data_IF_131689201443
#
_entry.id   IF_131689201443
#
_cell.length_a   1.000
_cell.length_b   1.000
_cell.length_c   1.000
_cell.angle_alpha   90.00
_cell.angle_beta   90.00
_cell.angle_gamma   90.00
#
_symmetry.space_group_name_H-M   'P 1'
#
loop_
_entity.id
_entity.type
_entity.pdbx_description
1 polymer ?
#
# COMPACT_ATOMS: atom_id res chain seq x y z
N UNK A 1 -1.62 19.46 24.40
CA UNK A 1 -0.12 19.95 23.47
C UNK A 1 0.61 18.96 23.05
N UNK A 2 0.77 18.31 24.67
CA UNK A 2 1.98 16.66 24.56
C UNK A 2 1.39 15.67 23.48
N UNK A 3 0.35 15.82 23.79
CA UNK A 3 0.01 14.66 22.72
C UNK A 3 0.39 15.04 20.87
N UNK A 4 -0.25 16.16 20.52
CA UNK A 4 0.49 16.59 18.94
C UNK A 4 1.78 16.12 18.59
N UNK A 5 2.73 16.79 20.01
CA UNK A 5 4.34 16.73 19.67
C UNK A 5 4.93 15.32 20.12
N UNK A 6 4.52 14.49 20.71
CA UNK A 6 4.56 13.31 21.05
C UNK A 6 3.94 12.93 18.96
N UNK A 7 3.66 13.07 18.84
CA UNK A 7 2.87 12.19 17.67
C UNK A 7 3.82 12.62 16.29
N UNK A 8 4.24 14.27 16.22
CA UNK A 8 5.26 14.79 15.20
C UNK A 8 6.62 14.02 15.38
N UNK A 9 6.86 13.83 16.94
CA UNK A 9 8.69 13.56 16.64
C UNK A 9 8.33 12.22 16.52
N UNK A 10 7.37 11.02 16.50
CA UNK A 10 7.33 10.24 16.37
C UNK A 10 7.26 10.15 15.21
N UNK A 11 6.52 10.41 14.06
CA UNK A 11 6.47 10.57 12.31
C UNK A 11 7.58 10.66 12.38
N UNK A 12 8.29 11.87 12.87
CA UNK A 12 9.66 12.29 12.26
C UNK A 12 10.94 11.21 12.43
N UNK A 13 10.87 10.98 13.17
CA UNK A 13 11.40 9.71 13.69
C UNK A 13 11.55 8.04 12.96
N UNK A 14 10.18 7.98 12.92
CA UNK A 14 10.12 6.89 11.40
C UNK A 14 10.65 7.25 10.20
N UNK A 15 10.46 8.80 9.47
CA UNK A 15 10.65 9.02 8.51
C UNK A 15 12.37 9.23 8.97
N UNK A 16 12.61 9.78 9.40
CA UNK A 16 14.43 9.52 9.72
C UNK A 16 15.03 7.82 9.25
N UNK A 17 14.70 7.27 10.24
CA UNK A 17 14.97 5.79 10.29
C UNK A 17 14.56 5.04 8.56
N UNK A 18 13.42 5.38 7.96
CA UNK A 18 12.97 5.07 6.61
C UNK A 18 13.84 5.59 5.80
N UNK A 19 14.78 7.19 6.21
CA UNK A 19 15.61 7.79 5.01
C UNK A 19 16.73 7.03 5.65
N UNK A 20 17.57 6.89 6.49
CA UNK A 20 18.34 6.20 6.72
C UNK A 20 18.67 4.61 6.21
N UNK A 21 17.81 3.83 6.56
CA UNK A 21 17.19 2.31 5.49
C UNK A 21 17.43 2.87 4.39
N UNK A 22 16.64 3.13 3.55
CA UNK A 22 16.85 3.60 2.17
C UNK A 22 18.53 4.23 1.43
N UNK A 23 18.96 4.53 2.24
CA UNK A 23 20.07 5.29 1.88
C UNK A 23 21.22 4.65 2.33
N UNK A 24 21.09 3.62 3.27
CA UNK A 24 21.94 2.46 3.41
C UNK A 24 21.98 1.54 2.17
N UNK A 25 20.62 0.57 1.97
CA UNK A 25 20.26 0.29 0.68
C UNK A 25 20.98 0.54 -0.23
N UNK A 26 20.70 2.15 -0.63
CA UNK A 26 21.37 2.59 -1.43
C UNK A 26 23.06 2.43 -1.91
N UNK A 27 23.83 2.76 -0.41
CA UNK A 27 25.25 2.73 -0.52
C UNK A 27 25.83 1.52 -0.60
N UNK A 28 24.99 0.33 -0.04
CA UNK A 28 25.63 -0.99 0.06
C UNK A 28 25.60 -1.65 -1.18
N UNK A 29 24.13 -1.53 -2.13
CA UNK A 29 23.68 -1.97 -3.54
C UNK A 29 24.69 -1.36 -4.70
N UNK A 30 24.79 0.03 -4.48
CA UNK A 30 25.92 0.92 -5.45
C UNK A 30 27.27 0.37 -5.24
N UNK A 31 27.87 0.15 -4.67
CA UNK A 31 28.99 -0.26 -4.32
C UNK A 31 29.36 -1.78 -5.16
N UNK A 32 28.94 -2.37 -5.46
CA UNK A 32 28.34 -3.53 -6.60
C UNK A 32 29.66 -4.58 -5.57
N UNK A 33 29.66 -5.04 -4.61
CA UNK A 33 30.63 -5.89 -3.86
C UNK A 33 30.03 -6.61 -2.69
N UNK A 34 30.05 -7.67 -2.67
CA UNK A 34 29.35 -8.67 -1.77
C UNK A 34 29.08 -8.43 -0.51
N UNK A 35 28.22 -8.42 0.20
CA UNK A 35 27.96 -7.60 1.55
C UNK A 35 27.15 -8.24 2.43
N UNK A 36 28.00 -8.59 3.49
CA UNK A 36 26.51 -9.48 4.44
C UNK A 36 25.37 -8.58 4.88
N UNK A 37 26.27 -7.02 4.98
CA UNK A 37 25.22 -6.22 5.77
C UNK A 37 24.28 -5.71 4.59
N UNK A 38 24.37 -5.96 3.53
CA UNK A 38 23.43 -5.40 2.17
C UNK A 38 22.55 -6.62 2.11
N UNK A 39 23.11 -8.11 2.42
CA UNK A 39 22.43 -8.78 2.05
C UNK A 39 21.63 -9.28 3.21
N UNK A 40 21.60 -8.87 4.85
CA UNK A 40 21.07 -9.04 5.80
C UNK A 40 19.95 -7.65 5.73
N UNK A 41 20.24 -6.35 5.12
CA UNK A 41 19.34 -5.68 5.34
C UNK A 41 17.84 -5.60 4.09
N UNK A 42 18.53 -6.43 3.28
CA UNK A 42 17.15 -6.56 2.32
C UNK A 42 16.92 -8.09 3.07
N UNK A 43 16.90 -8.76 3.32
CA UNK A 43 16.61 -9.68 4.15
C UNK A 43 15.39 -9.90 5.66
N UNK A 44 16.01 -8.92 5.98
CA UNK A 44 15.59 -8.50 7.56
C UNK A 44 14.22 -8.21 8.00
N UNK A 45 13.60 -7.03 7.19
CA UNK A 45 12.05 -6.40 6.83
C UNK A 45 11.15 -8.09 6.80
N UNK A 46 11.24 -8.78 5.76
CA UNK A 46 10.84 -10.10 5.21
C UNK A 46 10.48 -11.21 6.39
N UNK A 47 11.77 -11.05 7.17
CA UNK A 47 11.96 -12.03 8.40
C UNK A 47 10.96 -11.68 9.55
N UNK A 48 11.83 -10.32 9.84
CA UNK A 48 10.46 -9.81 10.79
C UNK A 48 8.97 -9.63 10.52
N UNK A 49 8.39 -9.23 9.10
CA UNK A 49 7.23 -9.37 9.32
C UNK A 49 6.54 -11.05 8.85
N UNK A 50 7.48 -12.02 8.77
CA UNK A 50 6.96 -13.22 8.00
C UNK A 50 6.87 -13.82 9.80
N UNK A 51 7.95 -13.51 10.97
CA UNK A 51 8.20 -13.57 12.34
C UNK A 51 6.75 -13.09 12.73
N UNK A 52 6.31 -12.31 12.67
CA UNK A 52 4.86 -11.33 13.48
C UNK A 52 4.14 -12.06 13.32
N UNK A 53 3.70 -11.88 11.50
CA UNK A 53 2.51 -12.81 11.24
C UNK A 53 2.53 -14.50 11.33
N UNK A 54 3.50 -15.05 11.89
CA UNK A 54 3.79 -16.37 12.31
C UNK A 54 3.48 -16.26 13.93
N UNK A 55 3.91 -15.43 14.41
CA UNK A 55 2.92 -15.23 15.57
C UNK A 55 1.85 -14.72 16.48
N UNK A 56 1.16 -13.77 15.39
CA UNK A 56 -0.30 -13.77 15.15
C UNK A 56 -0.88 -15.08 14.35
N UNK A 57 -0.74 -15.71 13.66
CA UNK A 57 -1.52 -17.02 13.17
C UNK A 57 -1.68 -18.01 13.89
N UNK A 58 -3.41 -18.28 13.25
CA UNK A 58 -4.63 -19.28 14.14
C UNK A 58 -3.89 -20.08 14.70
N UNK A 59 -2.86 -20.90 13.51
CA UNK A 59 -1.48 -21.94 14.46
C UNK A 59 -0.76 -21.69 14.40
N UNK A 60 0.16 -21.05 15.90
CA UNK A 60 1.35 -20.19 15.81
C UNK A 60 2.43 -21.60 15.78
N UNK A 61 2.13 -22.86 16.60
CA UNK A 61 3.81 -23.50 16.27
C UNK A 61 3.88 -24.07 14.33
N UNK A 62 3.27 -24.60 14.08
CA UNK A 62 3.26 -24.71 12.52
C UNK A 62 3.44 -23.44 11.91
N UNK A 63 3.21 -22.67 12.19
CA UNK A 63 3.85 -21.16 11.25
C UNK A 63 5.32 -20.97 11.67
N UNK A 64 5.59 -21.19 13.29
CA UNK A 64 6.98 -20.73 13.64
C UNK A 64 7.71 -21.53 13.13
N UNK A 65 7.46 -22.89 13.36
CA UNK A 65 8.38 -23.91 12.82
C UNK A 65 8.55 -23.62 10.86
N UNK A 66 7.28 -23.04 9.97
CA UNK A 66 7.82 -22.91 8.41
C UNK A 66 8.99 -21.41 8.80
N UNK A 67 8.93 -20.60 9.69
CA UNK A 67 9.61 -19.30 10.09
C UNK A 67 11.20 -20.09 10.09
N UNK A 68 11.05 -20.71 11.16
CA UNK A 68 12.77 -21.32 11.49
C UNK A 68 13.38 -22.36 10.45
N UNK A 69 12.43 -23.15 9.32
CA UNK A 69 12.92 -23.84 8.46
C UNK A 69 13.30 -22.41 7.68
N UNK A 70 12.92 -21.71 7.04
CA UNK A 70 12.93 -20.92 5.81
C UNK A 70 14.29 -19.63 6.68
N UNK A 71 14.32 -19.44 7.79
CA UNK A 71 15.84 -19.19 8.50
C UNK A 71 17.13 -19.99 7.99
N UNK A 72 16.74 -21.46 8.43
CA UNK A 72 17.56 -22.57 8.27
C UNK A 72 18.08 -22.63 6.86
N UNK A 73 17.15 -22.34 5.64
CA UNK A 73 17.57 -22.47 4.17
C UNK A 73 18.47 -21.45 3.75
N UNK A 74 17.81 -19.59 4.55
CA UNK A 74 18.37 -18.62 3.98
C UNK A 74 20.00 -18.89 4.79
N UNK A 75 20.42 -19.69 6.34
CA UNK A 75 21.46 -19.99 6.35
C UNK A 75 22.24 -20.70 5.54
N UNK A 76 21.77 -21.76 4.98
CA UNK A 76 22.25 -22.96 3.82
C UNK A 76 22.81 -22.37 2.51
N UNK A 77 21.46 -20.89 2.15
CA UNK A 77 21.91 -20.01 1.00
C UNK A 77 22.89 -18.73 1.46
N UNK A 78 23.53 -18.79 2.14
CA UNK A 78 23.74 -17.46 2.67
C UNK A 78 24.98 -16.60 1.54
N UNK A 79 26.17 -17.81 1.19
CA UNK A 79 27.05 -17.18 0.17
C UNK A 79 26.35 -16.61 -0.75
N UNK A 80 25.54 -17.54 -1.38
CA UNK A 80 24.57 -17.00 -2.64
C UNK A 80 24.12 -15.74 -2.74
N UNK A 81 23.14 -15.61 -1.62
CA UNK A 81 22.43 -14.18 -1.06
C UNK A 81 23.84 -12.94 -0.95
N UNK A 82 24.81 -13.13 -0.33
CA UNK A 82 25.77 -12.22 0.06
C UNK A 82 26.18 -11.58 -1.32
N UNK A 83 26.11 -12.38 -2.26
CA UNK A 83 26.90 -12.04 -4.02
C UNK A 83 26.12 -11.78 -4.56
N UNK A 84 24.69 -11.87 -4.77
CA UNK A 84 23.47 -11.72 -5.36
C UNK A 84 22.15 -10.71 -4.67
N UNK A 85 22.52 -10.28 -3.80
CA UNK A 85 21.59 -9.65 -3.10
C UNK A 85 21.20 -8.29 -3.84
N UNK A 86 21.54 -7.89 -4.66
CA UNK A 86 20.80 -7.19 -5.88
C UNK A 86 19.50 -7.31 -6.54
N UNK A 87 19.76 -9.10 -6.89
CA UNK A 87 18.43 -9.72 -7.06
C UNK A 87 17.00 -9.39 -6.41
N UNK A 88 17.87 -9.82 -4.91
CA UNK A 88 16.48 -10.10 -3.93
C UNK A 88 16.03 -8.50 -4.17
N UNK A 89 16.70 -7.17 -3.88
CA UNK A 89 16.10 -6.07 -3.94
C UNK A 89 15.59 -5.76 -5.46
N UNK A 90 15.53 -6.25 -6.26
CA UNK A 90 14.72 -6.07 -7.53
C UNK A 90 13.92 -6.97 -7.42
N UNK A 91 13.87 -8.09 -6.96
CA UNK A 91 12.79 -8.86 -7.01
C UNK A 91 11.71 -8.04 -5.83
N UNK A 92 12.20 -7.78 -4.82
CA UNK A 92 11.08 -6.84 -3.97
C UNK A 92 10.94 -5.52 -4.74
N UNK A 93 11.78 -4.72 -5.39
CA UNK A 93 11.18 -3.50 -5.77
C UNK A 93 9.96 -3.52 -6.50
N UNK A 94 10.61 -4.45 -8.26
CA UNK A 94 9.60 -5.25 -9.01
C UNK A 94 8.36 -5.66 -8.92
N UNK A 95 8.83 -6.62 -7.49
CA UNK A 95 7.44 -7.57 -6.99
C UNK A 95 6.15 -6.59 -6.43
N UNK A 96 6.79 -5.95 -6.04
CA UNK A 96 5.91 -4.92 -4.78
C UNK A 96 5.04 -3.66 -5.74
N UNK A 97 5.73 -3.41 -7.13
CA UNK A 97 5.24 -2.34 -7.90
C UNK A 97 4.18 -3.26 -9.02
N UNK A 98 4.38 -4.14 -9.13
CA UNK A 98 3.88 -5.29 -10.46
C UNK A 98 2.57 -5.48 -9.53
N UNK A 99 2.99 -5.89 -8.39
CA UNK A 99 1.62 -6.54 -7.27
C UNK A 99 0.31 -5.10 -7.27
N UNK A 100 0.60 -4.26 -7.23
CA UNK A 100 0.31 -3.16 -6.88
C UNK A 100 -0.41 -2.85 -8.36
N UNK A 101 0.02 -2.92 -9.02
CA UNK A 101 -0.13 -2.34 -10.95
C UNK A 101 -1.56 -3.46 -10.95
N UNK A 102 -1.22 -4.87 -10.90
CA UNK A 102 -2.29 -5.51 -10.93
C UNK A 102 -3.07 -5.33 -10.13
N UNK A 103 -3.16 -5.22 -8.68
CA UNK A 103 -4.05 -5.01 -7.86
C UNK A 103 -5.35 -3.58 -8.20
N UNK A 104 -4.65 -2.51 -8.44
CA UNK A 104 -5.42 -1.20 -9.05
C UNK A 104 -6.08 -1.98 -11.07
N UNK A 105 -5.26 -2.32 -11.34
CA UNK A 105 -5.38 -2.56 -12.52
C UNK A 105 -6.63 -3.47 -13.14
N UNK A 106 -6.89 -4.79 -12.25
CA UNK A 106 -7.48 -5.45 -12.31
C UNK A 106 -9.18 -4.73 -11.85
N UNK A 107 -9.26 -3.98 -10.91
CA UNK A 107 -10.05 -3.12 -10.59
C UNK A 107 -10.82 -2.14 -11.06
N UNK A 108 -10.02 -1.52 -12.40
CA UNK A 108 -10.70 -1.20 -13.50
C UNK A 108 -11.94 -1.50 -14.30
N UNK A 109 -11.83 -3.21 -14.43
CA UNK A 109 -12.81 -3.66 -14.84
C UNK A 109 -13.97 -2.98 -15.20
N UNK A 110 -14.76 -3.02 -16.20
CA UNK A 110 -16.04 -2.90 -16.42
C UNK A 110 -17.47 -3.03 -15.61
N UNK A 111 -17.19 -4.72 -14.64
CA UNK A 111 -17.75 -5.08 -13.80
C UNK A 111 -17.18 -5.13 -12.20
N UNK A 112 -16.34 -4.15 -11.98
CA UNK A 112 -15.85 -4.14 -10.86
C UNK A 112 -15.50 -2.85 -10.50
N UNK A 113 -15.44 -2.32 -9.17
CA UNK A 113 -15.29 -0.90 -8.28
C UNK A 113 -13.94 -0.98 -8.34
N UNK A 114 -13.58 0.22 -8.86
CA UNK A 114 -12.02 1.03 -8.63
C UNK A 114 -11.69 0.77 -7.52
N UNK A 115 -10.05 0.32 -7.05
CA UNK A 115 -9.72 0.61 -5.71
C UNK A 115 -9.58 1.57 -4.78
N UNK A 116 -9.78 2.82 -5.54
CA UNK A 116 -9.99 4.36 -4.78
C UNK A 116 -11.28 4.52 -4.38
N UNK A 117 -12.32 3.98 -5.50
CA UNK A 117 -13.54 3.82 -5.21
C UNK A 117 -14.01 3.18 -4.18
N UNK A 118 -13.38 2.06 -4.36
CA UNK A 118 -14.05 1.12 -2.76
C UNK A 118 -13.61 1.58 -1.48
N UNK A 119 -11.98 2.16 -1.49
CA UNK A 119 -11.82 2.81 -0.32
C UNK A 119 -12.43 4.00 -0.01
N UNK A 120 -13.00 5.19 -0.45
CA UNK A 120 -13.86 6.00 -0.54
C UNK A 120 -15.19 5.60 -0.35
N UNK A 121 -15.62 4.30 -0.82
CA UNK A 121 -16.93 3.76 -0.53
C UNK A 121 -17.19 3.47 1.50
N UNK A 122 -16.10 2.65 1.33
CA UNK A 122 -15.73 2.45 2.57
C UNK A 122 -15.71 3.55 4.28
N UNK A 123 -14.88 4.67 3.57
CA UNK A 123 -15.21 5.59 4.56
C UNK A 123 -16.52 6.38 4.68
N UNK A 124 -16.98 6.29 3.56
CA UNK A 124 -17.95 7.68 3.40
C UNK A 124 -19.22 7.16 2.28
N UNK A 125 -19.52 6.52 2.43
CA UNK A 125 -20.61 5.20 1.81
C UNK A 125 -20.69 5.46 0.04
N UNK A 126 -21.94 5.58 -0.37
CA UNK A 126 -22.11 5.04 -1.72
C UNK A 126 -21.52 6.80 -2.32
N UNK A 127 -20.80 6.61 -3.35
CA UNK A 127 -20.02 7.66 -4.15
C UNK A 127 -21.39 8.68 -4.94
N UNK A 128 -21.50 9.27 -5.24
CA UNK A 128 -21.86 10.43 -6.78
C UNK A 128 -21.17 10.13 -7.65
N UNK A 129 -22.11 10.23 -9.08
CA UNK A 129 -21.43 9.74 -10.12
C UNK A 129 -20.04 10.49 -10.61
N UNK A 130 -20.18 12.44 -10.11
CA UNK A 130 -18.93 12.62 -10.47
C UNK A 130 -17.72 12.05 -9.97
N UNK A 131 -17.97 11.75 -8.61
CA UNK A 131 -16.71 11.39 -7.38
C UNK A 131 -16.34 9.96 -7.69
N UNK A 132 -17.11 8.92 -8.66
CA UNK A 132 -17.07 7.64 -8.95
C UNK A 132 -16.12 8.01 -10.13
N UNK A 133 -16.46 9.04 -11.20
CA UNK A 133 -15.45 9.21 -12.01
C UNK A 133 -13.92 9.37 -12.00
N UNK A 134 -13.78 10.44 -10.40
CA UNK A 134 -12.54 10.54 -10.21
C UNK A 134 -11.83 9.81 -9.66
N UNK A 135 -12.40 8.95 -8.78
CA UNK A 135 -11.85 7.50 -8.12
C UNK A 135 -11.51 6.62 -9.03
N UNK A 136 -12.13 6.82 -9.65
CA UNK A 136 -11.65 5.57 -11.31
C UNK A 136 -10.36 6.53 -12.00
N UNK A 137 -10.50 7.47 -12.46
CA UNK A 137 -9.23 8.60 -12.93
C UNK A 137 -7.87 8.10 -12.15
N UNK A 138 -8.01 8.51 -11.04
CA UNK A 138 -7.06 8.13 -9.67
C UNK A 138 -6.39 6.88 -9.65
N UNK A 139 -7.70 5.76 -9.53
CA UNK A 139 -6.75 4.17 -9.84
C UNK A 139 -5.96 4.30 -10.74
N UNK A 140 -6.77 5.03 -12.52
CA UNK A 140 -5.97 4.17 -13.27
C UNK A 140 -4.40 5.00 -13.38
N UNK A 141 -4.60 5.83 -12.94
CA UNK A 141 -3.08 7.19 -12.66
C UNK A 141 -2.77 6.31 -12.10
N UNK A 142 -2.89 6.17 -10.45
CA UNK A 142 -1.61 4.98 -9.93
C UNK A 142 -1.60 3.59 -10.36
N UNK A 143 -2.42 3.11 -11.23
CA UNK A 143 -1.93 1.60 -12.10
C UNK A 143 -0.68 1.95 -13.29
N UNK A 144 -1.04 2.89 -13.72
CA UNK A 144 0.52 3.90 -14.57
C UNK A 144 1.61 4.05 -14.19
N UNK A 145 1.17 4.47 -12.43
CA UNK A 145 2.59 4.73 -12.11
C UNK A 145 3.33 3.53 -11.88
N UNK A 146 2.18 2.83 -11.25
CA UNK A 146 2.95 1.35 -10.49
C UNK A 146 3.47 0.65 -11.67
N UNK A 147 3.35 0.39 -13.09
CA UNK A 147 3.18 -0.02 -14.27
C UNK A 147 4.73 0.30 -14.75
N UNK A 148 4.71 1.94 -14.53
CA UNK A 148 6.05 2.51 -15.09
C UNK A 148 7.29 2.44 -14.19
N UNK A 149 7.02 2.19 -12.48
CA UNK A 149 8.19 2.40 -12.11
C UNK A 149 8.75 0.09 -12.13
N UNK A 150 7.45 -0.24 -12.21
CA UNK A 150 8.35 -1.84 -12.42
C UNK A 150 9.03 -1.76 -13.98
N UNK A 151 8.31 -1.34 -15.44
CA UNK A 151 9.31 -1.23 -16.50
C UNK A 151 10.81 -0.52 -16.20
N UNK A 152 10.71 0.86 -15.92
CA UNK A 152 12.00 1.56 -15.44
C UNK A 152 12.86 1.03 -14.76
N UNK A 153 12.84 0.10 -13.54
CA UNK A 153 13.23 -0.71 -12.48
C UNK A 153 13.93 -1.92 -13.23
N UNK A 154 13.01 -2.88 -14.46
CA UNK A 154 13.48 -3.32 -15.25
C UNK A 154 14.39 -3.12 -16.05
N UNK A 155 14.20 -2.12 -17.10
CA UNK A 155 15.30 -1.66 -17.79
C UNK A 155 16.53 -1.23 -17.40
N UNK A 156 16.52 -0.82 -16.20
CA UNK A 156 17.53 0.38 -15.60
C UNK A 156 18.64 -1.16 -14.88
N UNK A 157 18.02 -2.14 -14.55
CA UNK A 157 18.46 -3.40 -14.00
C UNK A 157 19.81 -4.10 -14.75
N UNK A 158 18.76 -4.20 -16.29
CA UNK A 158 19.42 -5.01 -17.00
C UNK A 158 20.13 -4.50 -18.14
N UNK A 159 19.84 -2.63 -18.39
CA UNK A 159 20.41 -2.21 -19.22
C UNK A 159 21.36 -0.70 -18.54
N UNK A 160 21.65 -0.51 -17.70
CA UNK A 160 22.63 0.19 -16.96
C UNK A 160 23.12 -0.06 -15.66
N UNK A 161 24.03 0.26 -15.43
CA UNK A 161 25.02 -0.10 -14.33
C UNK A 161 24.72 0.05 -13.26
N UNK A 162 24.62 -0.88 -11.98
CA UNK A 162 23.91 -1.20 -10.83
C UNK A 162 23.65 0.01 -9.97
N UNK A 163 24.50 1.01 -10.11
CA UNK A 163 24.52 2.19 -9.19
C UNK A 163 23.33 3.13 -10.09
N UNK A 164 23.19 3.24 -11.27
CA UNK A 164 21.87 3.94 -11.53
C UNK A 164 20.71 2.70 -11.46
N UNK A 165 20.62 2.02 -10.92
CA UNK A 165 19.40 1.07 -10.86
C UNK A 165 19.39 1.73 -9.36
N UNK A 166 20.08 1.09 -8.34
CA UNK A 166 19.80 1.40 -7.16
C UNK A 166 19.56 2.92 -6.77
N UNK A 167 20.14 3.91 -7.67
CA UNK A 167 19.63 5.73 -7.41
C UNK A 167 17.82 5.44 -7.44
N UNK A 168 17.66 4.85 -8.28
CA UNK A 168 16.16 4.80 -9.09
C UNK A 168 15.32 4.52 -7.90
N UNK A 169 15.99 2.85 -7.76
CA UNK A 169 15.08 2.20 -6.72
C UNK A 169 14.90 2.61 -5.13
N UNK A 170 16.15 3.07 -4.31
CA UNK A 170 16.36 3.37 -3.32
C UNK A 170 16.30 4.98 -2.89
N UNK A 171 16.28 5.69 -4.18
CA UNK A 171 16.35 7.43 -3.63
C UNK A 171 15.25 7.71 -4.39
N UNK A 172 14.96 7.61 -5.72
CA UNK A 172 14.44 8.35 -7.01
C UNK A 172 12.85 7.64 -6.30
N UNK A 173 12.58 6.30 -6.24
CA UNK A 173 11.29 5.58 -5.72
C UNK A 173 10.61 6.22 -4.63
N UNK A 174 11.31 6.83 -3.37
CA UNK A 174 10.39 7.16 -2.32
C UNK A 174 10.09 8.91 -2.71
N UNK A 175 10.66 9.49 -3.55
CA UNK A 175 10.65 10.61 -4.11
C UNK A 175 9.55 11.16 -4.78
N UNK A 176 9.06 9.92 -5.90
CA UNK A 176 8.28 9.84 -6.63
C UNK A 176 6.86 9.44 -6.34
N UNK A 177 7.27 8.59 -5.50
CA UNK A 177 6.03 7.92 -4.75
C UNK A 177 5.43 9.24 -4.34
N UNK A 178 5.81 10.08 -3.35
CA UNK A 178 6.12 11.25 -2.51
C UNK A 178 5.23 12.30 -3.48
N UNK A 179 5.56 12.47 -4.59
CA UNK A 179 5.29 13.44 -5.78
C UNK A 179 3.60 13.03 -5.85
N UNK A 180 3.63 11.60 -6.29
CA UNK A 180 2.25 10.92 -6.88
C UNK A 180 1.36 11.40 -5.73
N UNK A 181 1.73 11.18 -4.12
CA UNK A 181 0.23 11.39 -3.15
C UNK A 181 0.02 13.12 -3.28
N UNK A 182 1.35 13.82 -3.11
CA UNK A 182 0.91 15.00 -3.41
C UNK A 182 0.35 15.68 -4.30
N UNK A 183 0.69 15.18 -5.67
CA UNK A 183 -0.19 15.41 -6.76
C UNK A 183 -2.11 15.11 -6.44
N UNK A 184 -2.17 13.69 -6.11
CA UNK A 184 -3.36 13.12 -5.70
C UNK A 184 -4.04 13.93 -4.80
N UNK A 185 -3.50 14.48 -3.88
CA UNK A 185 -3.60 15.77 -2.58
C UNK A 185 -4.28 16.61 -3.39
N UNK A 186 -3.44 17.11 -3.88
CA UNK A 186 -3.55 19.00 -4.82
C UNK A 186 -5.07 18.49 -5.87
N UNK A 187 -5.21 17.56 -6.39
CA UNK A 187 -6.26 17.28 -6.91
C UNK A 187 -7.87 16.72 -6.15
N UNK A 188 -7.24 16.32 -5.34
CA UNK A 188 -8.57 16.11 -4.46
C UNK A 188 -8.87 17.67 -3.34
N UNK A 189 -7.78 18.13 -3.42
CA UNK A 189 -8.64 19.52 -2.64
C UNK A 189 -8.84 20.57 -3.63
N UNK A 190 -8.54 20.23 -4.76
CA UNK A 190 -9.54 21.33 -6.05
C UNK A 190 -10.47 20.65 -6.45
N UNK A 191 -10.87 19.41 -5.73
CA UNK A 191 -12.45 19.46 -6.08
C UNK A 191 -13.16 20.47 -5.34
N UNK A 192 -14.27 20.77 -6.04
CA UNK A 192 -15.61 21.65 -5.59
C UNK A 192 -16.02 21.47 -4.13
N UNK A 193 -16.35 22.29 -3.43
CA UNK A 193 -16.61 21.69 -2.00
C UNK A 193 -17.60 20.94 -2.13
N UNK A 194 -18.98 21.02 -2.54
CA UNK A 194 -20.14 20.36 -3.15
C UNK A 194 -19.89 19.11 -3.25
N UNK A 195 -19.15 18.63 -3.73
CA UNK A 195 -18.64 16.99 -3.56
C UNK A 195 -18.09 16.62 -1.89
N UNK A 196 -17.61 17.25 -1.39
CA UNK A 196 -16.87 17.23 -0.72
C UNK A 196 -18.06 16.95 1.07
N UNK A 197 -19.21 18.27 0.73
CA UNK A 197 -20.41 18.31 1.80
C UNK A 197 -21.70 16.91 0.99
N UNK A 198 -21.42 17.12 -0.26
CA UNK A 198 -22.97 16.03 -0.65
C UNK A 198 -22.67 14.57 -0.28
N UNK A 199 -20.79 14.40 0.00
CA UNK A 199 -20.33 13.54 0.62
C UNK A 199 -20.91 12.78 1.97
N UNK A 200 -21.61 13.97 2.71
CA UNK A 200 -21.80 14.07 4.18
C UNK A 200 -23.53 13.63 4.01
N UNK A 201 -24.52 14.35 3.10
CA UNK A 201 -25.66 13.87 2.67
C UNK A 201 -25.91 12.65 2.60
N UNK A 202 -25.28 12.45 1.87
CA UNK A 202 -25.11 10.80 1.51
C UNK A 202 -25.17 9.69 2.36
N UNK A 203 -24.37 9.95 2.87
CA UNK A 203 -24.31 9.23 4.50
C UNK A 203 -25.54 9.58 5.02
N UNK A 204 -26.17 10.61 5.43
CA UNK A 204 -27.21 11.00 6.29
C UNK A 204 -28.61 10.76 5.52
N UNK A 205 -28.89 10.62 3.45
CA UNK A 205 -29.80 9.80 3.52
C UNK A 205 -29.78 8.35 3.31
N UNK A 206 -28.19 7.60 3.21
CA UNK A 206 -28.52 6.71 3.29
C UNK A 206 -28.22 5.47 4.64
N UNK A 207 -28.46 6.98 6.06
CA UNK A 207 -28.56 6.17 7.01
C UNK A 207 -29.69 6.87 7.70
N UNK A 208 -30.66 7.47 6.98
CA UNK A 208 -32.32 8.22 7.15
C UNK A 208 -32.99 7.52 6.52
N UNK A 209 -33.20 6.68 5.15
CA UNK A 209 -33.97 5.51 4.53
C UNK A 209 -34.60 4.06 5.31
N UNK A 210 -33.56 4.15 6.18
CA UNK A 210 -33.97 2.47 7.34
C UNK A 210 -35.10 2.75 8.46
N UNK A 211 -35.71 4.08 8.69
CA UNK A 211 -36.43 4.25 9.38
C UNK A 211 -37.97 4.07 9.15
N UNK A 212 -38.24 4.89 7.35
CA UNK A 212 -39.30 5.31 6.84
C UNK A 212 -39.85 3.68 5.80
N UNK A 213 -38.64 2.80 6.16
CA UNK A 213 -39.61 1.60 5.58
C UNK A 213 -40.13 0.35 6.56
N UNK A 214 -40.17 0.66 8.11
CA UNK A 214 -40.23 -0.10 9.20
C UNK A 214 -41.74 0.47 9.86
N UNK A 215 -42.26 1.85 9.44
CA UNK A 215 -43.31 2.34 9.51
C UNK A 215 -44.62 1.71 8.68
N UNK A 216 -44.35 1.46 7.21
CA UNK A 216 -45.37 1.17 6.96
C UNK A 216 -45.52 -0.56 6.71
N UNK A 217 -44.92 -1.03 7.35
CA UNK A 217 -45.14 -2.82 7.68
C UNK A 217 -45.87 -3.17 8.90
N UNK A 218 -46.23 -2.26 9.22
CA UNK A 218 -46.78 -2.84 10.72
C UNK A 218 -48.65 -2.61 10.38
N UNK A 219 -48.79 -4.06 10.24
CA UNK A 219 -50.85 -3.95 10.41
C UNK A 219 -51.14 -3.53 11.24
N UNK A 220 -52.05 -2.22 11.50
CA UNK A 220 -53.49 -2.39 12.82
C UNK A 220 -54.01 -3.57 12.43
N UNK A 221 -53.31 -4.29 14.01
CA UNK A 221 -54.06 -5.47 14.63
C UNK A 221 -55.06 -4.45 15.70
N UNK A 222 -56.03 -4.36 15.26
CA UNK A 222 -57.49 -4.17 15.80
C UNK A 222 -57.40 -5.19 16.62
N UNK A 223 -57.92 -5.09 18.13
CA UNK A 223 -58.67 -6.31 19.27
C UNK A 223 -60.07 -5.70 19.08
N UNK A 224 -61.06 -6.14 18.34
CA UNK A 224 -61.90 -5.92 18.61
C UNK A 224 -62.69 -6.75 19.46
N UNK A 225 -63.26 -6.17 20.62
CA UNK A 225 -63.87 -7.10 21.74
C UNK A 225 -65.31 -7.53 21.03
N UNK A 226 -65.55 -8.82 21.30
CA UNK A 226 -66.56 -9.32 21.75
C UNK A 226 -66.73 -11.12 21.56
#
# INVERSE_FOLDING_TARGET
MTRSVVALLRVAAVAALAALYYWLSHVLTAADRPSTAGALLATTPYMAVALLMAAKARRPVPALALWFLAVAGLMVGWPLLRDNFAWIYLFQHVGAFTLLAIAFGRSLGAAETPMISRFAERIHGTLVPPLARYTRRATLAWTMFFAAMTSISLALFFGAPIAWWSTFANLLTPLLIGLMFLGEFVVRRRLPKEFRTGLVESIRAATGHGLHRRSAELPSLSPGTR
#
